data_IF_899140890054
#
_entry.id   IF_899140890054
#
_cell.length_a   1.000
_cell.length_b   1.000
_cell.length_c   1.000
_cell.angle_alpha   90.00
_cell.angle_beta   90.00
_cell.angle_gamma   90.00
#
_symmetry.space_group_name_H-M   'P 1'
#
loop_
_entity.id
_entity.type
_entity.pdbx_description
1 polymer ?
#
# COMPACT_ATOMS: atom_id res chain seq x y z
N UNK A 1 59.77 28.03 -11.66
CA UNK A 1 59.05 26.91 -11.97
C UNK A 1 57.68 26.87 -11.35
N UNK A 2 56.11 27.44 -11.30
CA UNK A 2 55.39 27.98 -10.79
C UNK A 2 53.83 28.17 -11.57
N UNK A 3 53.83 26.45 -11.89
CA UNK A 3 52.56 26.39 -12.80
C UNK A 3 51.89 25.22 -12.06
N UNK A 4 51.86 25.13 -10.50
CA UNK A 4 50.44 23.45 -10.30
C UNK A 4 50.12 23.87 -9.38
N UNK A 5 48.47 24.83 -9.47
CA UNK A 5 47.17 24.35 -8.39
C UNK A 5 46.57 25.41 -8.46
N UNK A 6 45.68 25.48 -9.92
CA UNK A 6 44.38 26.13 -10.01
C UNK A 6 43.52 24.97 -10.41
N UNK A 7 43.39 23.69 -9.97
CA UNK A 7 41.86 23.60 -10.17
C UNK A 7 41.77 22.55 -9.46
N UNK A 8 41.97 22.23 -7.95
CA UNK A 8 41.77 21.89 -6.40
C UNK A 8 40.38 22.58 -6.07
N UNK A 9 39.82 23.24 -6.25
CA UNK A 9 38.48 23.89 -6.29
C UNK A 9 37.55 23.42 -6.99
N UNK A 10 37.68 22.87 -8.63
CA UNK A 10 36.91 22.31 -9.27
C UNK A 10 36.36 20.67 -9.35
N UNK A 11 37.55 20.00 -9.02
CA UNK A 11 37.40 18.59 -8.39
C UNK A 11 36.29 18.78 -7.11
N UNK A 12 36.71 19.44 -6.27
CA UNK A 12 35.86 19.33 -4.72
C UNK A 12 34.10 19.74 -5.33
N UNK A 13 34.55 21.02 -6.36
CA UNK A 13 32.41 20.81 -6.49
C UNK A 13 31.77 20.29 -7.51
N UNK A 14 32.79 19.42 -8.42
CA UNK A 14 32.23 18.50 -9.21
C UNK A 14 31.75 16.74 -8.33
N UNK A 15 32.71 16.72 -7.18
CA UNK A 15 32.47 15.91 -6.36
C UNK A 15 30.85 15.88 -5.45
N UNK A 16 31.03 17.43 -4.53
CA UNK A 16 29.77 17.66 -3.92
C UNK A 16 28.30 17.75 -4.96
N UNK A 17 28.37 18.32 -6.22
CA UNK A 17 27.54 18.04 -7.17
C UNK A 17 27.18 16.38 -7.63
N UNK A 18 27.90 15.85 -7.14
CA UNK A 18 27.85 13.96 -7.64
C UNK A 18 26.76 13.66 -6.42
N UNK A 19 27.23 13.99 -5.24
CA UNK A 19 26.18 13.76 -4.10
C UNK A 19 25.12 14.07 -4.40
N UNK A 20 24.39 15.18 -4.21
CA UNK A 20 23.23 15.68 -4.66
C UNK A 20 22.31 15.35 -5.85
N UNK A 21 22.65 14.49 -7.01
CA UNK A 21 22.04 13.82 -7.60
C UNK A 21 21.46 12.31 -7.27
N UNK A 22 22.39 12.06 -6.09
CA UNK A 22 21.57 9.91 -6.21
C UNK A 22 20.17 9.40 -5.53
N UNK A 23 19.43 10.53 -5.00
CA UNK A 23 18.34 10.54 -4.19
C UNK A 23 17.26 10.40 -4.91
N UNK A 24 16.93 9.93 -5.66
CA UNK A 24 15.48 9.69 -6.53
C UNK A 24 14.85 7.96 -5.85
N UNK A 25 13.57 8.91 -5.23
CA UNK A 25 12.84 7.56 -4.64
C UNK A 25 12.71 6.29 -5.58
N UNK A 26 13.13 5.19 -5.08
CA UNK A 26 12.88 3.91 -5.71
C UNK A 26 11.55 3.40 -5.67
N UNK A 27 10.87 3.33 -6.49
CA UNK A 27 9.07 2.91 -6.39
C UNK A 27 9.33 1.65 -6.74
N UNK A 28 8.21 0.84 -6.49
CA UNK A 28 7.99 -0.62 -6.15
C UNK A 28 6.83 -0.77 -6.25
N UNK A 29 6.42 -1.53 -7.71
CA UNK A 29 5.06 -1.72 -7.73
C UNK A 29 5.21 -3.11 -7.82
N UNK A 30 3.83 -3.80 -7.03
CA UNK A 30 3.57 -4.98 -6.58
C UNK A 30 1.69 -5.23 -7.35
N UNK A 31 1.31 -6.31 -7.78
CA UNK A 31 -0.05 -6.69 -8.12
C UNK A 31 0.00 -8.08 -7.26
N UNK A 32 -1.49 -7.46 -7.15
CA UNK A 32 -2.66 -9.39 -6.12
C UNK A 32 -3.87 -9.30 -6.56
N UNK A 33 -4.33 -10.50 -6.33
CA UNK A 33 -5.70 -10.72 -6.65
C UNK A 33 -6.45 -10.61 -5.28
N UNK A 34 -7.42 -9.17 -5.25
CA UNK A 34 -8.29 -8.84 -3.88
C UNK A 34 -9.88 -9.02 -4.68
N UNK A 35 -10.64 -8.67 -3.77
CA UNK A 35 -11.77 -8.55 -3.70
C UNK A 35 -12.77 -8.96 -5.35
N UNK A 36 -12.00 -10.10 -5.86
CA UNK A 36 -12.41 -10.78 -7.25
C UNK A 36 -11.76 -9.91 -7.55
N UNK A 37 -10.84 -9.05 -7.94
CA UNK A 37 -10.16 -7.95 -9.04
C UNK A 37 -8.48 -8.06 -8.93
N UNK A 38 -7.93 -7.53 -10.02
CA UNK A 38 -6.11 -7.30 -9.59
C UNK A 38 -6.31 -6.16 -9.32
N UNK A 39 -5.45 -5.97 -8.16
CA UNK A 39 -4.96 -4.38 -7.53
C UNK A 39 -3.63 -4.16 -8.04
N UNK A 40 -3.18 -2.76 -8.32
CA UNK A 40 -1.59 -2.84 -7.91
C UNK A 40 -1.37 -1.58 -7.68
N UNK A 41 -0.23 -1.95 -6.97
CA UNK A 41 0.21 -0.90 -5.37
C UNK A 41 1.55 -0.45 -6.15
N UNK A 42 1.60 1.13 -5.89
CA UNK A 42 3.22 1.60 -6.57
C UNK A 42 3.21 2.11 -5.32
N UNK A 43 4.30 2.12 -4.40
CA UNK A 43 4.82 2.57 -3.18
C UNK A 43 6.53 2.81 -3.50
N UNK A 44 6.46 3.82 -2.47
CA UNK A 44 8.12 4.20 -2.47
C UNK A 44 8.61 2.63 -1.78
N UNK A 45 10.66 2.33 -1.94
CA UNK A 45 10.62 1.42 -1.64
C UNK A 45 11.08 1.16 0.19
N UNK A 46 11.43 2.36 0.12
CA UNK A 46 11.31 2.64 1.77
C UNK A 46 9.94 2.40 2.89
N UNK A 47 9.18 2.51 1.77
CA UNK A 47 7.33 2.16 2.36
C UNK A 47 6.98 0.98 1.96
N UNK A 48 7.97 -0.51 1.73
CA UNK A 48 7.24 -1.39 0.93
C UNK A 48 6.50 -2.16 1.70
N UNK A 49 6.78 -2.23 3.51
CA UNK A 49 5.71 -2.48 3.93
C UNK A 49 4.54 -2.49 4.00
N UNK A 50 4.14 -1.29 3.52
CA UNK A 50 2.41 -0.88 3.62
C UNK A 50 1.81 -1.78 2.66
N UNK A 51 2.49 -2.21 1.69
CA UNK A 51 2.11 -3.09 0.97
C UNK A 51 1.14 -4.63 1.63
N UNK A 52 2.01 -5.19 2.97
CA UNK A 52 1.26 -5.64 3.67
C UNK A 52 0.63 -5.81 4.04
N UNK A 53 0.00 -4.68 4.82
CA UNK A 53 -0.76 -3.49 5.70
C UNK A 53 -2.44 -3.48 4.76
N UNK A 54 -1.74 -2.87 4.01
CA UNK A 54 -3.27 -2.67 2.50
C UNK A 54 -3.98 -4.14 2.06
N UNK A 55 -3.01 -5.13 1.94
CA UNK A 55 -3.11 -6.79 1.36
C UNK A 55 -4.01 -7.33 2.41
N UNK A 56 -3.46 -7.21 3.95
CA UNK A 56 -4.09 -7.68 5.32
C UNK A 56 -5.61 -7.27 5.09
N UNK A 57 -5.72 -5.68 5.40
CA UNK A 57 -6.72 -4.82 5.25
C UNK A 57 -7.93 -4.97 3.87
N UNK A 58 -7.26 -5.61 3.11
CA UNK A 58 -8.60 -6.03 2.07
C UNK A 58 -8.96 -7.33 2.28
N UNK A 59 -8.29 -8.25 2.45
CA UNK A 59 -8.47 -9.72 2.63
C UNK A 59 -9.20 -9.61 4.04
N UNK A 60 -9.24 -9.07 5.22
CA UNK A 60 -10.35 -8.98 6.15
C UNK A 60 -11.81 -7.69 5.43
N UNK A 61 -11.89 -7.32 4.88
CA UNK A 61 -12.71 -6.33 4.20
C UNK A 61 -13.71 -7.85 3.36
N UNK A 62 -12.57 -8.57 2.85
CA UNK A 62 -13.17 -9.88 2.16
C UNK A 62 -13.94 -10.70 2.94
N UNK A 63 -13.44 -11.02 3.78
CA UNK A 63 -13.67 -11.61 5.42
C UNK A 63 -14.83 -11.47 5.66
N UNK A 64 -15.12 -10.24 5.83
CA UNK A 64 -16.32 -9.67 6.33
C UNK A 64 -17.79 -9.45 5.13
N UNK A 65 -17.29 -8.84 3.64
CA UNK A 65 -18.32 -8.27 2.85
C UNK A 65 -18.41 -9.55 1.64
N UNK A 66 -17.42 -10.42 1.47
CA UNK A 66 -17.83 -11.33 0.65
C UNK A 66 -18.92 -12.38 0.57
N UNK A 67 -19.95 -12.13 -0.64
CA UNK A 67 -21.09 -13.22 -0.37
C UNK A 67 -20.87 -14.48 -0.80
N UNK A 68 -19.49 -14.92 -0.97
CA UNK A 68 -18.65 -16.44 -1.14
C UNK A 68 -18.53 -16.94 -0.11
N UNK A 69 -18.13 -16.38 0.77
CA UNK A 69 -17.58 -16.65 1.96
C UNK A 69 -18.43 -16.87 2.90
N UNK A 70 -19.05 -18.27 3.43
CA UNK A 70 -19.92 -18.80 4.46
C UNK A 70 -19.74 -17.62 5.83
N UNK A 71 -18.21 -17.50 6.25
CA UNK A 71 -18.12 -17.20 7.55
C UNK A 71 -18.48 -15.19 7.26
N UNK A 72 -18.46 -14.72 6.11
CA UNK A 72 -19.09 -13.63 6.24
C UNK A 72 -20.05 -13.02 7.01
N UNK A 73 -20.22 -11.24 7.06
CA UNK A 73 -21.22 -10.98 7.77
C UNK A 73 -22.44 -11.03 6.33
N UNK A 74 -22.06 -10.66 5.47
CA UNK A 74 -23.00 -10.40 3.98
C UNK A 74 -23.86 -12.34 4.23
N UNK A 75 -22.78 -12.90 4.02
CA UNK A 75 -23.54 -14.62 3.92
C UNK A 75 -24.63 -14.88 4.88
N UNK A 76 -24.01 -14.92 5.89
CA UNK A 76 -24.69 -14.86 7.10
C UNK A 76 -26.06 -14.29 7.01
N UNK A 77 -26.06 -12.34 6.97
CA UNK A 77 -27.34 -12.13 6.73
C UNK A 77 -28.38 -12.47 6.01
N UNK A 78 -27.50 -12.76 5.15
CA UNK A 78 -28.59 -13.18 3.54
C UNK A 78 -29.06 -14.61 4.01
N UNK A 79 -28.45 -15.32 4.58
CA UNK A 79 -28.93 -16.66 4.58
C UNK A 79 -29.71 -16.92 6.25
N UNK A 80 -29.72 -16.33 7.01
CA UNK A 80 -30.21 -16.81 8.41
C UNK A 80 -31.94 -15.56 8.50
N UNK A 81 -32.68 -16.18 7.74
CA UNK A 81 -33.58 -14.78 7.71
C UNK A 81 -34.72 -15.18 8.71
N UNK A 82 -34.48 -13.55 9.62
CA UNK A 82 -35.34 -13.95 10.86
C UNK A 82 -35.08 -13.65 12.13
N UNK A 83 -33.14 -13.95 11.98
CA UNK A 83 -32.13 -13.89 13.15
C UNK A 83 -31.55 -12.59 13.00
N UNK A 84 -31.25 -12.47 13.96
CA UNK A 84 -30.18 -11.50 14.43
C UNK A 84 -28.87 -12.14 14.50
N UNK A 85 -28.28 -10.60 13.21
CA UNK A 85 -26.89 -11.30 13.07
C UNK A 85 -25.93 -10.48 13.68
N UNK A 86 -25.35 -10.68 14.83
CA UNK A 86 -23.97 -9.99 15.11
C UNK A 86 -22.82 -9.41 14.30
N UNK A 87 -22.98 -7.98 14.50
CA UNK A 87 -21.70 -7.83 13.14
C UNK A 87 -21.08 -6.58 13.70
N UNK A 88 -19.75 -5.97 13.66
CA UNK A 88 -19.00 -5.17 14.18
C UNK A 88 -19.54 -3.37 13.55
N UNK A 89 -19.09 -2.86 14.61
CA UNK A 89 -19.42 -1.34 14.05
C UNK A 89 -18.73 -0.81 12.77
N UNK A 90 -17.50 -1.18 12.23
CA UNK A 90 -17.09 -0.70 10.77
C UNK A 90 -18.16 -1.25 10.04
N UNK A 91 -19.10 -2.82 10.18
CA UNK A 91 -19.90 -3.01 9.05
C UNK A 91 -21.25 -2.44 8.86
N UNK A 92 -21.23 -2.15 10.26
CA UNK A 92 -22.81 -1.05 10.25
C UNK A 92 -22.60 0.29 9.80
N UNK A 93 -21.49 0.90 10.27
CA UNK A 93 -20.99 2.08 9.39
C UNK A 93 -21.62 2.04 7.76
N UNK A 94 -20.57 0.75 7.32
CA UNK A 94 -20.56 0.96 5.62
C UNK A 94 -22.22 0.65 5.60
N UNK A 95 -22.64 -0.15 5.90
CA UNK A 95 -24.54 0.03 5.42
C UNK A 95 -25.29 1.03 5.94
N UNK A 96 -25.12 1.74 6.30
CA UNK A 96 -25.70 3.02 6.46
C UNK A 96 -25.18 4.28 5.51
N UNK A 97 -24.03 3.79 5.01
CA UNK A 97 -23.95 4.90 4.25
C UNK A 97 -23.94 4.58 2.52
N UNK A 98 -24.45 3.14 2.42
CA UNK A 98 -24.82 2.40 1.00
C UNK A 98 -26.56 2.51 0.81
#
# INVERSE_FOLDING_TARGET
MWRKLKHSGIGLFIIIILFFFSCSPKMVTKKGLYLGTFLTFTVDSSHSHVYNEVSEILNNIDEKFSRFNKDSFVYKINNKKGEWVKVDKEFIDVLKFS
#
